data_IF_779462044386
#
_entry.id   IF_779462044386
#
_cell.length_a   1.000
_cell.length_b   1.000
_cell.length_c   1.000
_cell.angle_alpha   90.00
_cell.angle_beta   90.00
_cell.angle_gamma   90.00
#
_symmetry.space_group_name_H-M   'P 1'
#
loop_
_entity.id
_entity.type
_entity.pdbx_description
1 polymer ?
#
# COMPACT_ATOMS: atom_id res chain seq x y z
N UNK A 1 -32.42 -33.02 -6.89
CA UNK A 1 -32.02 -32.20 -5.58
C UNK A 1 -30.80 -31.44 -6.18
N UNK A 2 -31.12 -30.06 -6.50
CA UNK A 2 -30.08 -29.09 -7.07
C UNK A 2 -29.28 -28.40 -6.24
N UNK A 3 -27.79 -28.76 -6.35
CA UNK A 3 -26.84 -28.02 -5.19
C UNK A 3 -26.97 -26.84 -6.32
N UNK A 4 -27.61 -25.72 -4.81
CA UNK A 4 -26.78 -24.66 -4.47
C UNK A 4 -25.75 -24.12 -4.44
N UNK A 5 -25.28 -23.82 -5.45
CA UNK A 5 -23.57 -23.22 -5.60
C UNK A 5 -24.25 -21.82 -4.61
N UNK A 6 -24.27 -22.02 -3.37
CA UNK A 6 -23.80 -20.37 -2.58
C UNK A 6 -22.15 -20.42 -2.44
N UNK A 7 -21.87 -19.37 -3.08
CA UNK A 7 -20.68 -19.23 -3.27
C UNK A 7 -19.91 -18.85 -1.79
N UNK A 8 -19.02 -20.17 -1.45
CA UNK A 8 -17.52 -20.07 -0.68
C UNK A 8 -16.87 -18.80 -1.37
N UNK A 9 -17.40 -17.90 -0.88
CA UNK A 9 -16.44 -16.38 -1.20
C UNK A 9 -15.05 -16.77 -0.08
N UNK A 10 -14.52 -17.77 -0.74
CA UNK A 10 -12.96 -18.03 0.23
C UNK A 10 -12.01 -16.83 -0.41
N UNK A 11 -12.00 -15.47 0.10
CA UNK A 11 -10.66 -14.64 0.09
C UNK A 11 -9.78 -15.75 -0.14
N UNK A 12 -9.39 -15.56 -1.30
CA UNK A 12 -7.90 -15.84 -1.36
C UNK A 12 -6.98 -14.35 -0.93
N UNK A 13 -5.14 -15.02 -0.84
CA UNK A 13 -4.73 -14.06 -0.02
C UNK A 13 -4.30 -13.17 -1.04
N UNK A 14 -5.27 -12.59 -2.52
CA UNK A 14 -4.80 -11.30 -2.80
C UNK A 14 -6.09 -10.62 -2.98
N UNK A 15 -7.11 -10.52 -1.77
CA UNK A 15 -7.82 -9.42 -1.59
C UNK A 15 -7.76 -8.97 -0.15
N UNK A 16 -8.31 -7.55 -0.26
CA UNK A 16 -7.98 -6.85 0.84
C UNK A 16 -9.22 -6.85 1.79
N UNK A 17 -8.67 -7.54 3.22
CA UNK A 17 -9.91 -8.10 4.07
C UNK A 17 -10.98 -7.11 4.63
N UNK A 18 -10.80 -5.41 4.50
CA UNK A 18 -11.17 -4.44 4.67
C UNK A 18 -12.26 -3.57 3.44
N UNK A 19 -11.90 -3.78 2.01
CA UNK A 19 -12.45 -3.54 1.08
C UNK A 19 -12.75 -4.28 -0.58
N UNK A 20 -12.17 -5.70 -0.25
CA UNK A 20 -12.41 -6.37 -0.92
C UNK A 20 -11.97 -6.04 -2.07
N UNK A 21 -11.06 -4.87 -2.54
CA UNK A 21 -10.56 -5.01 -3.93
C UNK A 21 -9.05 -6.20 -3.69
N UNK A 22 -8.86 -6.24 -4.95
CA UNK A 22 -7.19 -7.18 -5.52
C UNK A 22 -6.20 -6.02 -4.61
N UNK A 23 -5.33 -7.50 -4.02
CA UNK A 23 -4.51 -6.33 -3.17
C UNK A 23 -3.06 -6.35 -4.33
N UNK A 24 -2.15 -5.15 -4.58
CA UNK A 24 -1.24 -5.33 -5.29
C UNK A 24 -0.47 -5.07 -4.79
N UNK A 25 1.40 -5.62 -4.66
CA UNK A 25 2.19 -6.07 -4.07
C UNK A 25 2.76 -4.58 -3.17
N UNK A 26 2.97 -4.46 -1.78
CA UNK A 26 3.19 -3.06 -1.45
C UNK A 26 3.99 -3.28 -0.03
N UNK A 27 4.83 -2.61 0.50
CA UNK A 27 5.65 -2.81 1.83
C UNK A 27 4.97 -1.49 2.41
N UNK A 28 4.93 -1.97 3.97
CA UNK A 28 5.23 -0.94 4.95
C UNK A 28 5.78 -0.97 6.04
N UNK A 29 6.91 -0.13 6.29
CA UNK A 29 7.76 -0.03 7.69
C UNK A 29 7.47 -0.82 8.99
N UNK A 30 7.67 -1.67 9.22
CA UNK A 30 7.16 -2.55 9.86
C UNK A 30 6.54 -2.08 11.70
N UNK A 31 7.34 -1.65 11.97
CA UNK A 31 7.08 -0.53 13.16
C UNK A 31 5.56 0.40 12.81
N UNK A 32 5.15 0.90 11.88
CA UNK A 32 4.28 1.84 11.17
C UNK A 32 2.99 0.38 10.76
N UNK A 33 3.17 -0.62 10.60
CA UNK A 33 2.75 -1.19 9.93
C UNK A 33 1.64 -2.25 11.38
N UNK A 34 2.63 -2.36 12.70
CA UNK A 34 2.27 -2.51 13.82
C UNK A 34 1.44 -1.57 14.54
N UNK A 35 2.01 -0.56 14.58
CA UNK A 35 1.57 0.97 15.33
C UNK A 35 -0.44 0.80 14.48
N UNK A 36 -0.66 0.51 13.13
CA UNK A 36 -1.63 0.59 12.55
C UNK A 36 -2.42 -0.25 12.67
N UNK A 37 -2.20 -1.98 12.52
CA UNK A 37 -3.04 -3.47 12.23
C UNK A 37 -2.88 -3.62 13.72
N UNK A 38 -1.78 -3.34 14.85
CA UNK A 38 -1.89 -4.14 16.21
C UNK A 38 -1.74 -3.36 17.11
N UNK A 39 -2.05 -1.67 16.71
CA UNK A 39 -2.12 -1.01 18.26
C UNK A 39 -0.82 -1.12 18.78
N UNK A 40 0.26 -0.74 18.08
CA UNK A 40 1.67 -0.21 18.39
C UNK A 40 1.87 -2.05 19.06
N UNK A 41 1.86 -3.08 19.43
CA UNK A 41 2.46 -3.90 19.94
C UNK A 41 2.43 -4.92 18.88
N UNK A 42 3.92 -5.35 18.80
CA UNK A 42 4.46 -6.69 18.03
C UNK A 42 3.84 -7.44 17.89
N UNK A 43 3.08 -8.21 19.53
CA UNK A 43 2.32 -9.45 19.80
C UNK A 43 1.64 -8.99 19.93
N UNK A 44 0.42 -8.03 19.30
CA UNK A 44 -1.11 -7.62 19.38
C UNK A 44 -1.64 -8.22 18.48
N UNK A 45 -3.11 -8.77 18.77
CA UNK A 45 -3.66 -9.24 17.60
C UNK A 45 -4.13 -8.37 17.09
N UNK A 46 -4.12 -8.54 15.95
CA UNK A 46 -4.41 -7.43 14.24
C UNK A 46 -6.11 -7.28 14.68
N UNK A 47 -6.28 -5.73 14.34
CA UNK A 47 -7.77 -5.78 14.44
C UNK A 47 -8.48 -5.94 12.91
N UNK A 48 -7.84 -6.10 12.03
CA UNK A 48 -8.45 -6.41 10.59
C UNK A 48 -7.17 -8.21 10.25
N UNK A 49 -8.29 -8.93 9.29
CA UNK A 49 -7.15 -10.05 9.02
C UNK A 49 -5.99 -9.83 8.31
N UNK A 50 -4.75 -10.21 8.28
CA UNK A 50 -3.47 -9.62 8.32
C UNK A 50 -3.53 -9.29 6.56
N UNK A 51 -4.05 -9.02 5.91
CA UNK A 51 -3.90 -8.36 4.56
C UNK A 51 -4.68 -7.68 4.21
N UNK A 52 -4.51 -5.65 4.39
CA UNK A 52 -4.71 -5.01 3.44
C UNK A 52 -4.35 -4.41 3.01
N UNK A 53 -4.79 -3.56 1.70
CA UNK A 53 -4.51 -3.02 0.78
C UNK A 53 -3.77 -1.79 1.34
N UNK A 54 -2.63 -1.36 0.61
CA UNK A 54 -2.03 0.00 0.77
C UNK A 54 -3.16 1.15 0.98
N UNK A 55 -4.16 1.80 0.08
CA UNK A 55 -4.82 2.78 0.52
C UNK A 55 -5.60 2.31 1.88
N UNK A 56 -6.00 1.39 2.13
CA UNK A 56 -6.88 0.94 3.53
C UNK A 56 -6.01 1.21 4.69
N UNK A 57 -4.57 0.70 4.35
CA UNK A 57 -4.02 0.98 5.47
C UNK A 57 -3.16 2.69 5.91
N UNK A 58 -2.85 3.41 4.55
CA UNK A 58 -2.99 4.43 4.31
C UNK A 58 -4.16 5.55 5.71
N UNK A 59 -5.72 5.02 4.70
CA UNK A 59 -6.74 5.55 5.56
C UNK A 59 -6.93 5.08 6.78
N UNK A 60 -6.56 4.04 7.37
CA UNK A 60 -6.43 3.66 9.43
C UNK A 60 -5.30 4.81 9.96
N UNK A 61 -3.88 4.70 9.19
CA UNK A 61 -3.09 5.21 9.45
C UNK A 61 -3.37 6.88 9.96
N UNK A 62 -3.70 7.36 8.70
CA UNK A 62 -4.76 8.61 8.54
C UNK A 62 -5.26 8.79 9.85
N UNK A 63 -6.28 8.03 10.04
CA UNK A 63 -7.59 8.28 10.59
C UNK A 63 -7.00 8.14 12.38
N UNK A 64 -6.03 7.28 12.75
CA UNK A 64 -5.28 7.05 13.89
C UNK A 64 -4.08 8.15 14.08
N UNK A 65 -4.00 9.47 13.78
CA UNK A 65 -3.23 10.38 13.59
C UNK A 65 -1.70 9.91 13.40
N UNK A 66 -1.50 8.56 12.57
CA UNK A 66 -0.09 8.10 12.69
C UNK A 66 0.91 8.21 12.09
N UNK A 67 0.03 8.58 10.72
CA UNK A 67 1.25 9.10 9.37
C UNK A 67 0.13 9.88 8.48
N UNK A 68 0.71 10.89 7.77
CA UNK A 68 0.08 11.60 6.81
C UNK A 68 1.63 11.63 5.00
N UNK A 69 0.98 12.02 4.51
CA UNK A 69 1.74 11.99 2.85
C UNK A 69 2.61 10.65 2.92
N UNK A 70 1.50 9.79 2.62
CA UNK A 70 2.35 8.59 2.09
C UNK A 70 2.63 8.84 0.43
N UNK A 71 3.98 8.22 0.35
CA UNK A 71 4.38 8.30 -1.11
C UNK A 71 4.55 6.64 -1.99
N UNK A 72 3.98 6.18 -2.89
CA UNK A 72 4.26 5.07 -3.93
C UNK A 72 5.22 5.30 -4.27
N UNK A 73 5.90 4.28 -4.65
CA UNK A 73 7.41 4.41 -5.38
C UNK A 73 7.55 3.03 -5.80
N UNK A 74 8.08 2.91 -7.05
CA UNK A 74 8.49 1.08 -8.09
C UNK A 74 10.28 1.43 -7.46
N UNK A 75 10.42 0.26 -6.60
CA UNK A 75 11.95 0.32 -6.24
C UNK A 75 12.80 -0.47 -7.56
N UNK A 76 11.91 -1.01 -8.26
CA UNK A 76 12.62 -1.42 -9.70
C UNK A 76 12.14 -1.31 -10.98
N UNK A 77 12.42 -0.78 -11.65
CA UNK A 77 12.09 -0.12 -12.96
C UNK A 77 12.85 -0.66 -14.13
N UNK A 78 12.00 -1.83 -14.99
CA UNK A 78 11.98 -2.10 -15.82
C UNK A 78 12.41 -1.91 -17.47
N UNK A 79 12.55 -0.45 -17.02
CA UNK A 79 12.14 0.17 -18.44
C UNK A 79 13.28 1.24 -18.42
N UNK A 80 13.89 1.67 -19.34
CA UNK A 80 14.56 2.97 -19.08
C UNK A 80 13.31 3.98 -19.17
N UNK A 81 13.32 4.99 -18.26
CA UNK A 81 12.66 6.36 -18.18
C UNK A 81 13.34 7.84 -18.51
N UNK A 82 12.37 8.74 -19.50
CA UNK A 82 12.97 9.93 -19.78
C UNK A 82 13.44 10.83 -18.69
N UNK A 83 14.57 10.90 -18.14
CA UNK A 83 14.74 11.53 -16.61
C UNK A 83 14.72 13.25 -17.01
N UNK A 84 14.27 13.70 -18.01
CA UNK A 84 14.77 14.90 -18.81
C UNK A 84 13.67 15.48 -19.46
N UNK A 85 12.64 16.92 -18.93
CA UNK A 85 11.57 17.33 -19.45
C UNK A 85 11.77 17.88 -20.95
N UNK A 86 10.69 18.44 -22.16
CA UNK A 86 11.34 19.21 -23.31
C UNK A 86 11.70 20.15 -22.76
N UNK A 87 11.54 21.25 -21.74
CA UNK A 87 11.72 22.36 -21.32
C UNK A 87 13.25 22.07 -20.89
N UNK A 88 14.09 21.32 -20.37
CA UNK A 88 15.35 21.14 -20.08
C UNK A 88 15.38 20.57 -18.30
N UNK A 89 14.50 20.63 -17.67
CA UNK A 89 14.61 20.27 -16.30
C UNK A 89 14.55 18.81 -16.55
N UNK A 90 15.09 18.60 -15.57
CA UNK A 90 16.21 17.27 -14.78
C UNK A 90 15.29 16.56 -13.47
N UNK A 91 14.83 15.10 -13.29
CA UNK A 91 14.24 14.62 -12.40
C UNK A 91 15.37 14.46 -11.08
N UNK A 92 14.99 15.01 -9.59
CA UNK A 92 15.81 14.77 -8.88
C UNK A 92 15.21 13.43 -7.74
N UNK A 93 15.89 12.32 -7.82
CA UNK A 93 15.02 11.16 -6.99
C UNK A 93 15.70 11.89 -5.32
N UNK A 94 15.78 12.56 -5.47
CA UNK A 94 16.61 12.82 -3.85
C UNK A 94 15.17 13.92 -2.87
N UNK A 95 14.35 15.07 -3.74
CA UNK A 95 13.67 15.86 -4.32
C UNK A 95 12.16 15.18 -4.23
N UNK A 96 12.75 14.28 -4.74
CA UNK A 96 10.88 13.79 -5.81
C UNK A 96 10.63 15.21 -6.47
N UNK A 97 11.20 15.99 -7.34
CA UNK A 97 10.55 17.11 -8.72
C UNK A 97 11.87 17.31 -9.20
N UNK A 98 11.19 17.83 -10.34
CA UNK A 98 11.93 18.48 -11.14
C UNK A 98 12.86 19.55 -11.37
N UNK A 99 13.57 19.57 -11.29
CA UNK A 99 14.96 20.61 -11.31
C UNK A 99 15.41 21.39 -12.54
N UNK A 100 15.25 22.77 -12.21
CA UNK A 100 16.60 23.22 -13.19
C UNK A 100 17.37 22.78 -13.36
N UNK A 101 18.41 22.75 -14.06
CA UNK A 101 20.12 22.51 -14.51
C UNK A 101 20.61 23.40 -13.89
#
# INVERSE_FOLDING_TARGET
MKYDISKDNLMTDEQCTRCGHENAIWVAHSPLWNAVMRGGCINGEPEFNDMVCSACFMELAEAKGLATKFRVTAEEINTPLQMTTPSGRVWDDKKWLWVED
#
